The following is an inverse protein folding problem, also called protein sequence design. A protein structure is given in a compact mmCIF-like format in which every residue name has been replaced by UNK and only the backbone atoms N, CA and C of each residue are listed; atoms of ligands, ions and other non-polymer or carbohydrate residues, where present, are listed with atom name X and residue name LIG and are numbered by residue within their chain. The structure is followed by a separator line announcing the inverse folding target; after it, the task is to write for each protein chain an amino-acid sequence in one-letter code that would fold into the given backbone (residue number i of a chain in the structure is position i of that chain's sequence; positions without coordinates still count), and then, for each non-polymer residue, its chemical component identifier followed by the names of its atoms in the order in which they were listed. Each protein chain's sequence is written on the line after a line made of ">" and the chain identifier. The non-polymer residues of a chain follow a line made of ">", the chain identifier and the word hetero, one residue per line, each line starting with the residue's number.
data_IF_744488381897
#
_entry.id   IF_744488381897
#
_cell.length_a   1.000
_cell.length_b   1.000
_cell.length_c   1.000
_cell.angle_alpha   90.00
_cell.angle_beta   90.00
_cell.angle_gamma   90.00
#
_symmetry.space_group_name_H-M   'P 1'
#
loop_
_entity.id
_entity.type
_entity.pdbx_description
1 polymer ?
#
# COMPACT_ATOMS: atom_id res chain seq x y z
N UNK A 1 -1.74 -39.62 25.43
CA UNK A 1 -0.53 -39.68 25.11
C UNK A 1 -0.18 -38.15 25.42
N UNK A 2 0.42 -37.71 26.39
CA UNK A 2 0.94 -36.32 26.46
C UNK A 2 2.10 -35.92 26.13
N UNK A 3 2.09 -34.81 25.95
CA UNK A 3 3.42 -34.37 25.04
C UNK A 3 3.29 -32.51 25.38
N UNK A 4 4.77 -32.76 25.04
CA UNK A 4 5.12 -31.41 25.52
C UNK A 4 6.39 -30.47 25.01
N UNK A 5 6.40 -29.24 24.57
CA UNK A 5 7.75 -28.70 23.49
C UNK A 5 7.98 -27.65 24.24
N UNK A 6 9.13 -27.54 24.68
CA UNK A 6 10.08 -26.29 24.50
C UNK A 6 10.49 -26.07 23.50
N UNK A 7 10.40 -24.32 23.17
CA UNK A 7 10.82 -23.82 21.63
C UNK A 7 12.08 -22.76 22.36
N UNK A 8 13.31 -22.77 21.67
CA UNK A 8 14.38 -22.21 22.43
C UNK A 8 15.09 -21.42 21.03
N UNK A 9 15.63 -20.73 21.22
CA UNK A 9 16.91 -20.28 20.26
C UNK A 9 18.28 -21.34 19.94
N UNK A 10 18.75 -21.26 18.83
CA UNK A 10 19.65 -21.76 18.57
C UNK A 10 21.01 -20.89 19.27
N UNK A 11 21.83 -21.70 19.94
CA UNK A 11 23.33 -20.81 19.52
C UNK A 11 23.70 -19.70 18.79
N UNK A 12 23.50 -18.46 19.40
CA UNK A 12 24.05 -17.28 18.61
C UNK A 12 25.32 -17.44 17.89
N UNK A 13 25.09 -17.88 16.49
CA UNK A 13 26.35 -18.54 16.20
C UNK A 13 26.52 -17.49 14.36
N UNK A 14 27.19 -16.90 14.09
CA UNK A 14 27.68 -16.62 12.63
C UNK A 14 28.70 -17.21 12.14
N UNK A 15 28.55 -17.38 10.62
CA UNK A 15 29.42 -18.20 9.98
C UNK A 15 30.39 -17.32 9.18
N UNK A 16 31.99 -17.11 9.65
CA UNK A 16 32.68 -16.02 8.91
C UNK A 16 33.48 -16.92 8.20
N UNK A 17 33.45 -16.72 6.67
CA UNK A 17 34.37 -17.59 5.79
C UNK A 17 35.29 -16.74 5.76
N UNK A 18 36.87 -17.05 6.06
CA UNK A 18 37.81 -16.28 5.36
C UNK A 18 38.55 -16.98 4.28
N UNK A 19 38.58 -15.92 3.11
CA UNK A 19 39.67 -15.76 1.89
C UNK A 19 40.89 -15.04 2.39
N UNK A 20 42.09 -16.37 1.86
CA UNK A 20 43.30 -15.79 2.25
C UNK A 20 43.72 -15.82 0.84
N UNK A 21 44.47 -14.60 -0.20
CA UNK A 21 45.02 -14.57 -1.39
C UNK A 21 46.80 -14.06 -0.74
N UNK A 22 47.51 -15.04 -1.56
CA UNK A 22 49.09 -14.57 -0.89
C UNK A 22 49.83 -14.05 -2.32
N UNK A 23 50.29 -13.04 -1.84
CA UNK A 23 51.42 -12.43 -2.85
C UNK A 23 52.17 -13.17 -2.77
N UNK A 24 53.61 -13.40 -3.80
CA UNK A 24 55.04 -13.96 -3.76
C UNK A 24 55.44 -13.00 -4.93
N UNK A 25 56.91 -12.93 -4.67
CA UNK A 25 57.65 -12.20 -5.54
C UNK A 25 58.77 -13.30 -5.89
N UNK A 26 58.78 -12.87 -7.69
CA UNK A 26 59.95 -14.15 -7.91
C UNK A 26 61.47 -13.75 -8.02
N UNK A 27 62.36 -14.75 -7.42
CA UNK A 27 63.15 -14.65 -6.70
C UNK A 27 64.41 -13.86 -8.59
N UNK A 28 63.99 -14.24 -9.42
CA UNK A 28 64.40 -13.94 -10.86
C UNK A 28 63.92 -12.83 -11.15
N UNK A 29 62.76 -12.78 -11.55
CA UNK A 29 62.45 -11.71 -12.63
C UNK A 29 62.04 -10.20 -11.51
N UNK A 30 61.87 -10.50 -10.29
CA UNK A 30 61.40 -9.35 -9.08
C UNK A 30 59.73 -9.71 -9.70
N UNK A 31 59.09 -9.84 -10.51
CA UNK A 31 57.76 -9.58 -10.75
C UNK A 31 56.59 -10.30 -9.54
N UNK A 32 55.96 -9.31 -9.23
CA UNK A 32 55.00 -9.47 -8.01
C UNK A 32 53.33 -10.74 -8.53
N UNK A 33 53.41 -11.52 -8.15
CA UNK A 33 52.03 -12.29 -8.81
C UNK A 33 51.53 -12.43 -7.43
N UNK A 34 50.17 -11.86 -7.47
CA UNK A 34 49.12 -11.60 -6.38
C UNK A 34 48.16 -12.87 -6.42
N UNK A 35 47.50 -13.68 -6.06
CA UNK A 35 46.42 -14.71 -6.43
C UNK A 35 45.36 -13.73 -6.25
N UNK A 36 44.40 -14.37 -7.03
CA UNK A 36 42.88 -13.56 -7.04
C UNK A 36 41.95 -14.34 -5.92
N UNK A 37 41.20 -13.61 -5.59
CA UNK A 37 39.84 -14.20 -4.56
C UNK A 37 39.10 -14.36 -5.35
N UNK A 38 37.71 -14.86 -5.13
CA UNK A 38 36.55 -15.42 -5.95
C UNK A 38 35.68 -13.84 -6.15
N UNK A 39 35.11 -14.13 -7.31
CA UNK A 39 34.79 -12.98 -7.87
C UNK A 39 33.84 -12.15 -7.57
N UNK A 40 32.94 -12.81 -6.53
CA UNK A 40 32.16 -12.47 -5.18
C UNK A 40 32.71 -11.99 -4.07
N UNK A 41 34.44 -11.86 -4.00
CA UNK A 41 34.75 -11.44 -2.86
C UNK A 41 35.57 -10.31 -2.85
N UNK A 42 34.66 -9.31 -2.66
CA UNK A 42 35.06 -7.92 -3.29
C UNK A 42 35.66 -7.05 -1.93
N UNK A 43 35.60 -7.10 -0.85
CA UNK A 43 35.78 -6.16 -0.23
C UNK A 43 36.43 -7.10 1.36
N UNK A 44 37.36 -6.67 2.17
CA UNK A 44 38.27 -7.22 3.27
C UNK A 44 36.79 -7.41 4.25
N UNK A 45 35.69 -7.16 4.49
CA UNK A 45 34.80 -7.63 5.07
C UNK A 45 33.38 -7.42 4.35
N UNK A 46 32.50 -8.31 3.91
CA UNK A 46 31.60 -7.98 3.41
C UNK A 46 30.25 -9.24 3.84
N UNK A 47 28.95 -8.59 4.12
CA UNK A 47 27.62 -9.43 4.34
C UNK A 47 27.06 -10.29 3.63
N UNK A 48 27.23 -11.50 4.01
CA UNK A 48 26.23 -12.63 2.79
C UNK A 48 24.54 -12.35 3.08
N UNK A 49 24.16 -12.90 1.89
CA UNK A 49 22.79 -12.59 1.83
C UNK A 49 21.69 -12.54 2.80
N UNK A 50 21.77 -14.03 3.79
CA UNK A 50 21.26 -14.09 4.95
C UNK A 50 20.97 -13.17 5.96
N UNK A 51 22.64 -12.57 6.33
CA UNK A 51 22.30 -11.62 7.11
C UNK A 51 21.99 -10.16 6.46
N UNK A 52 22.24 -9.87 5.64
CA UNK A 52 21.53 -8.76 4.72
C UNK A 52 20.22 -8.91 4.30
N UNK A 53 19.55 -10.16 4.12
CA UNK A 53 17.91 -10.07 4.14
C UNK A 53 17.58 -9.92 5.51
N UNK A 54 18.14 -10.21 6.72
CA UNK A 54 17.39 -9.76 8.07
C UNK A 54 17.50 -8.24 8.27
N UNK A 55 18.83 -7.47 7.76
CA UNK A 55 19.02 -5.95 7.56
C UNK A 55 17.75 -5.48 6.77
N UNK A 56 17.58 -5.98 5.58
CA UNK A 56 16.52 -5.51 4.82
C UNK A 56 15.46 -5.83 5.57
N UNK A 57 14.90 -6.56 6.33
CA UNK A 57 13.29 -7.01 7.01
C UNK A 57 13.43 -6.09 7.96
N UNK A 58 13.95 -6.12 8.74
CA UNK A 58 14.28 -4.95 9.91
C UNK A 58 13.83 -3.61 9.40
N UNK A 59 14.42 -2.68 8.62
CA UNK A 59 14.24 -1.85 8.09
C UNK A 59 13.28 -1.46 7.40
N UNK A 60 12.87 -2.56 6.19
CA UNK A 60 11.86 -2.28 5.10
C UNK A 60 10.51 -2.98 6.00
N UNK A 61 10.54 -3.83 6.51
CA UNK A 61 8.99 -4.26 6.94
C UNK A 61 8.86 -4.45 8.43
N UNK A 62 9.70 -3.85 9.34
CA UNK A 62 9.61 -3.70 10.76
C UNK A 62 9.52 -2.38 11.03
N UNK A 63 10.52 -1.71 9.78
CA UNK A 63 10.66 -0.33 10.25
C UNK A 63 11.05 0.74 11.05
N UNK A 64 12.30 -0.30 11.51
CA UNK A 64 12.97 0.19 12.18
C UNK A 64 14.11 1.22 11.53
N UNK A 65 14.48 2.15 12.64
CA UNK A 65 15.26 2.52 12.14
C UNK A 65 16.75 2.44 12.23
N UNK A 66 17.57 2.64 10.92
CA UNK A 66 19.13 2.41 10.61
C UNK A 66 19.63 1.91 11.54
N UNK A 67 20.26 3.09 12.36
CA UNK A 67 20.99 2.78 13.62
C UNK A 67 20.62 1.41 14.80
N UNK A 68 19.18 1.36 14.89
CA UNK A 68 18.70 0.73 15.74
C UNK A 68 18.65 -0.87 14.84
N UNK A 69 18.26 -1.07 13.66
CA UNK A 69 18.46 -2.15 13.07
C UNK A 69 20.00 -2.96 13.07
N UNK A 70 20.92 -1.64 13.19
CA UNK A 70 22.65 -2.10 12.96
C UNK A 70 23.05 -2.89 14.92
N UNK A 71 22.24 -2.01 15.58
CA UNK A 71 21.95 -2.08 17.16
C UNK A 71 21.36 -3.63 17.28
N UNK A 72 20.99 -3.99 16.53
CA UNK A 72 19.71 -5.14 16.67
C UNK A 72 20.35 -6.65 15.97
N UNK A 73 21.13 -6.23 14.81
CA UNK A 73 21.70 -7.20 14.38
C UNK A 73 23.07 -7.52 15.63
N UNK A 74 23.93 -6.16 15.68
CA UNK A 74 24.77 -6.83 16.83
C UNK A 74 24.74 -7.62 17.90
N UNK A 75 23.66 -7.40 18.57
CA UNK A 75 23.19 -7.82 19.76
C UNK A 75 22.71 -8.91 19.67
N UNK A 76 21.77 -9.40 18.48
CA UNK A 76 21.25 -10.72 18.91
C UNK A 76 22.41 -11.50 17.43
N UNK A 77 22.97 -10.96 16.67
CA UNK A 77 23.70 -11.74 15.67
C UNK A 77 25.31 -11.70 15.77
N UNK A 78 25.83 -10.25 16.80
CA UNK A 78 27.28 -10.77 17.31
C UNK A 78 28.08 -9.53 15.87
N UNK A 79 27.61 -9.69 14.72
CA UNK A 79 28.43 -8.99 13.64
C UNK A 79 28.59 -7.43 14.16
N UNK A 80 29.14 -6.01 13.54
CA UNK A 80 28.89 -5.12 13.49
C UNK A 80 28.73 -4.19 11.97
N UNK A 81 27.59 -4.04 11.84
CA UNK A 81 26.66 -3.55 10.44
C UNK A 81 27.21 -2.25 10.70
N UNK A 82 27.73 -1.38 9.81
CA UNK A 82 27.61 0.06 9.28
C UNK A 82 26.06 0.59 8.89
N UNK A 83 25.55 1.73 9.17
CA UNK A 83 24.23 2.27 8.26
C UNK A 83 24.42 2.49 7.13
N UNK A 84 25.83 2.81 6.66
CA UNK A 84 25.88 2.77 5.33
C UNK A 84 26.07 1.14 4.55
N UNK A 85 26.66 0.31 5.15
CA UNK A 85 26.32 -0.47 4.31
C UNK A 85 25.06 -1.59 4.65
N UNK A 86 24.24 -1.13 5.22
CA UNK A 86 22.80 -1.32 5.68
C UNK A 86 21.84 -1.17 4.58
N UNK A 87 22.46 0.73 3.86
CA UNK A 87 21.76 0.84 3.08
C UNK A 87 22.38 0.52 1.73
N UNK A 88 23.16 0.25 1.12
CA UNK A 88 23.81 -0.55 0.09
C UNK A 88 22.87 -2.20 0.28
N UNK A 89 22.69 -2.70 0.81
CA UNK A 89 21.87 -3.90 1.07
C UNK A 89 20.81 -3.60 0.38
N UNK A 90 19.84 -2.51 1.19
CA UNK A 90 18.43 -2.07 0.57
C UNK A 90 18.70 -1.40 -0.94
N UNK A 91 19.75 -0.64 -1.61
CA UNK A 91 19.87 -0.57 -2.88
C UNK A 91 20.14 -1.60 -3.82
N UNK A 92 20.85 -2.35 -3.09
CA UNK A 92 20.82 -3.97 -4.02
C UNK A 92 19.61 -4.67 -3.93
N UNK A 93 18.85 -5.04 -3.26
CA UNK A 93 17.03 -5.48 -2.94
C UNK A 93 16.62 -4.86 -4.03
N UNK A 94 16.20 -3.71 -3.70
CA UNK A 94 15.83 -2.54 -4.83
C UNK A 94 15.71 -3.22 -6.26
N UNK A 95 16.70 -2.75 -6.44
CA UNK A 95 17.41 -2.99 -7.67
C UNK A 95 17.24 -4.23 -8.45
N UNK A 96 17.70 -5.16 -7.60
CA UNK A 96 16.73 -6.96 -8.08
C UNK A 96 15.66 -7.12 -8.01
N UNK A 97 14.78 -6.63 -7.33
CA UNK A 97 13.29 -6.16 -7.76
C UNK A 97 12.57 -5.53 -8.69
N UNK A 98 13.06 -4.91 -9.05
CA UNK A 98 12.40 -3.59 -10.42
C UNK A 98 12.01 -4.89 -10.83
N UNK A 99 12.67 -5.57 -11.81
CA UNK A 99 11.61 -6.33 -12.91
C UNK A 99 10.38 -7.11 -12.19
N UNK A 100 10.30 -7.40 -11.03
CA UNK A 100 9.22 -8.11 -9.96
C UNK A 100 8.69 -7.51 -10.32
N UNK A 101 8.64 -6.07 -9.61
CA UNK A 101 8.02 -4.79 -9.59
C UNK A 101 7.53 -4.29 -11.35
N UNK A 102 7.91 -4.49 -11.74
CA UNK A 102 6.83 -4.51 -13.44
C UNK A 102 6.24 -5.27 -13.60
N UNK A 103 6.70 -6.89 -12.98
CA UNK A 103 5.07 -7.48 -13.38
C UNK A 103 4.25 -7.53 -12.75
N UNK A 104 4.53 -7.22 -11.46
CA UNK A 104 3.18 -6.82 -10.64
C UNK A 104 2.23 -5.69 -11.01
N UNK A 105 3.21 -4.56 -11.40
CA UNK A 105 2.39 -3.31 -12.01
C UNK A 105 1.67 -3.94 -13.26
N UNK A 106 2.06 -4.88 -14.14
CA UNK A 106 1.45 -5.32 -15.56
C UNK A 106 0.29 -6.16 -14.98
N UNK A 107 -0.28 -7.08 -13.80
CA UNK A 107 -0.87 -7.94 -13.44
C UNK A 107 -1.92 -7.28 -12.62
N UNK A 108 -1.75 -5.93 -12.01
CA UNK A 108 -2.45 -5.33 -11.20
C UNK A 108 -3.46 -3.87 -12.54
N UNK A 109 -2.34 -3.96 -14.04
CA UNK A 109 -3.54 -3.42 -14.89
C UNK A 109 -4.47 -4.32 -15.70
N UNK A 110 -4.55 -5.66 -15.18
CA UNK A 110 -5.93 -6.48 -16.07
C UNK A 110 -6.13 -7.15 -14.84
N UNK A 111 -6.19 -6.60 -13.40
CA UNK A 111 -6.83 -7.16 -12.41
C UNK A 111 -8.35 -6.38 -12.53
N UNK A 112 -9.45 -7.06 -12.16
CA UNK A 112 -11.18 -6.88 -11.44
C UNK A 112 -11.72 -6.09 -11.10
N UNK A 113 -11.02 -5.71 -9.91
CA UNK A 113 -11.07 -4.86 -8.62
C UNK A 113 -9.35 -4.51 -8.29
N UNK A 114 -9.36 -3.25 -8.30
CA UNK A 114 -7.95 -2.41 -8.18
C UNK A 114 -8.55 -1.59 -6.57
N UNK A 115 -7.85 -1.76 -5.96
CA UNK A 115 -7.72 -0.78 -4.64
C UNK A 115 -6.94 0.16 -4.89
N UNK A 116 -7.28 1.14 -4.23
CA UNK A 116 -6.30 2.93 -4.29
C UNK A 116 -6.54 3.76 -2.95
N UNK A 117 -5.29 3.93 -3.00
CA UNK A 117 -5.30 5.22 -1.98
C UNK A 117 -3.92 6.11 -2.13
N UNK A 118 -4.00 7.40 -1.40
CA UNK A 118 -2.54 7.73 -1.57
C UNK A 118 -2.41 8.73 -0.14
N UNK A 119 -1.02 8.93 0.05
CA UNK A 119 -0.80 9.69 1.43
C UNK A 119 0.37 10.65 1.25
N UNK A 120 0.03 11.88 2.18
CA UNK A 120 1.37 12.65 1.94
C UNK A 120 2.46 12.48 3.01
N UNK A 121 3.76 12.56 2.29
CA UNK A 121 4.93 12.37 3.21
C UNK A 121 5.85 13.35 2.46
N UNK A 122 6.86 13.37 3.62
CA UNK A 122 8.61 14.45 3.07
C UNK A 122 9.51 13.24 2.33
N UNK A 123 9.75 14.21 1.31
CA UNK A 123 11.54 13.16 0.78
C UNK A 123 12.07 14.65 0.97
N UNK A 124 13.41 14.34 1.03
CA UNK A 124 14.48 15.66 0.97
C UNK A 124 14.05 16.70 1.75
N UNK A 125 12.96 16.56 2.10
CA UNK A 125 12.03 18.13 3.29
C UNK A 125 11.56 18.73 1.96
N UNK A 126 10.67 17.89 1.02
CA UNK A 126 9.73 18.74 0.09
C UNK A 126 8.59 17.34 0.17
N UNK A 127 7.56 18.02 0.35
CA UNK A 127 5.89 17.19 -0.48
C UNK A 127 6.17 16.68 -0.61
N UNK A 128 6.05 15.19 -0.68
CA UNK A 128 5.54 14.16 -1.60
C UNK A 128 4.44 13.65 -1.67
N UNK A 129 4.09 12.36 -2.44
CA UNK A 129 2.54 11.63 -2.28
C UNK A 129 3.39 9.60 -2.37
N UNK A 130 2.70 9.07 -1.65
CA UNK A 130 3.13 8.02 -2.10
C UNK A 130 1.22 7.25 -2.27
N UNK A 131 1.61 6.39 -3.21
CA UNK A 131 0.02 6.10 -3.90
C UNK A 131 0.57 4.40 -3.23
N UNK A 132 -0.73 3.88 -3.14
CA UNK A 132 -1.28 2.60 -3.26
C UNK A 132 -2.27 2.19 -4.51
N UNK A 133 -1.87 0.86 -5.20
CA UNK A 133 -2.22 0.06 -6.16
C UNK A 133 -2.78 -1.07 -5.60
N UNK A 134 -3.59 -1.84 -5.52
CA UNK A 134 -3.61 -3.21 -4.81
C UNK A 134 -4.92 -4.08 -4.68
N UNK A 135 -4.84 -5.43 -4.59
CA UNK A 135 -5.36 -6.49 -4.82
C UNK A 135 -5.36 -7.23 -3.80
N UNK A 136 -6.04 -8.38 -3.28
CA UNK A 136 -5.87 -9.57 -2.27
C UNK A 136 -4.83 -9.97 -2.29
N UNK A 137 -4.59 -10.05 -3.61
CA UNK A 137 -3.20 -10.63 -3.56
C UNK A 137 -1.61 -9.77 -4.18
N UNK A 138 -2.44 -8.81 -4.70
CA UNK A 138 -1.06 -7.82 -4.81
C UNK A 138 -0.69 -6.57 -4.35
N UNK A 139 0.37 -6.05 -4.43
CA UNK A 139 0.53 -4.57 -4.15
C UNK A 139 1.83 -3.91 -5.00
N UNK A 140 1.67 -2.74 -5.02
CA UNK A 140 2.43 -1.63 -6.04
C UNK A 140 2.16 -0.52 -5.05
N UNK A 141 3.68 -0.31 -4.58
CA UNK A 141 3.68 1.35 -3.98
C UNK A 141 4.35 2.41 -5.14
N UNK A 142 3.87 3.37 -5.31
CA UNK A 142 5.16 4.71 -5.88
C UNK A 142 4.96 6.03 -5.00
N UNK A 143 5.83 6.62 -5.24
CA UNK A 143 6.07 8.25 -4.43
C UNK A 143 6.69 8.82 -5.56
N UNK A 144 5.91 9.72 -5.70
CA UNK A 144 5.90 10.81 -6.34
C UNK A 144 5.75 12.35 -5.89
N UNK A 145 6.20 13.52 -6.75
CA UNK A 145 6.10 14.80 -6.12
C UNK A 145 4.98 15.40 -6.07
N UNK A 146 3.88 14.66 -7.17
CA UNK A 146 2.82 15.65 -7.20
C UNK A 146 1.76 14.34 -6.62
N UNK A 147 0.15 14.35 -6.32
CA UNK A 147 -0.71 13.64 -6.09
C UNK A 147 -1.13 13.64 -7.32
N UNK A 148 -1.62 14.38 -7.74
CA UNK A 148 -2.65 14.05 -9.27
C UNK A 148 -2.75 13.48 -10.02
N UNK A 149 -3.22 13.76 -11.09
CA UNK A 149 -3.62 13.15 -12.64
C UNK A 149 -1.94 12.48 -12.97
N UNK A 150 -1.32 13.79 -13.03
CA UNK A 150 0.26 13.53 -13.55
C UNK A 150 1.17 12.43 -12.79
N UNK A 151 0.69 12.08 -11.35
CA UNK A 151 1.06 11.01 -10.75
C UNK A 151 0.58 9.79 -10.92
N UNK A 152 -0.49 9.53 -10.92
CA UNK A 152 -1.29 8.42 -11.80
C UNK A 152 -1.00 8.07 -13.06
N UNK A 153 -0.70 9.14 -14.20
CA UNK A 153 0.09 8.82 -15.22
C UNK A 153 1.07 7.96 -15.56
N UNK A 154 2.55 9.04 -14.68
CA UNK A 154 3.52 8.60 -14.22
C UNK A 154 3.65 7.27 -13.83
N UNK A 155 2.64 6.57 -12.92
CA UNK A 155 2.27 5.32 -12.26
C UNK A 155 2.11 4.40 -13.23
N UNK A 156 1.42 4.65 -14.20
CA UNK A 156 1.09 3.81 -15.47
C UNK A 156 -0.01 2.56 -15.01
N UNK A 157 -0.75 2.37 -13.96
CA UNK A 157 -1.70 1.54 -14.13
C UNK A 157 -3.21 1.99 -13.99
N UNK A 158 -3.37 2.94 -14.07
CA UNK A 158 -5.05 3.37 -14.58
C UNK A 158 -4.92 3.48 -15.87
N UNK A 159 -4.15 3.74 -16.65
CA UNK A 159 -4.07 4.40 -18.14
C UNK A 159 -4.80 2.70 -18.75
N UNK A 160 -5.81 3.25 -19.67
CA UNK A 160 -5.93 1.47 -20.10
C UNK A 160 -6.69 0.55 -19.26
N UNK A 161 -6.74 0.97 -18.08
CA UNK A 161 -7.62 0.23 -17.00
C UNK A 161 -8.94 -0.09 -17.04
N UNK A 162 -9.74 -1.24 -17.58
CA UNK A 162 -10.84 -1.39 -17.72
C UNK A 162 -12.09 -2.10 -16.53
N UNK A 163 -11.02 -2.77 -15.56
CA UNK A 163 -11.41 -3.00 -14.03
C UNK A 163 -12.81 -1.73 -13.57
N UNK A 164 -12.66 -2.24 -12.17
CA UNK A 164 -13.29 -1.40 -11.25
C UNK A 164 -12.61 -1.01 -10.26
N UNK A 165 -11.68 0.56 -10.05
CA UNK A 165 -11.26 1.49 -9.32
C UNK A 165 -12.29 1.40 -8.12
N UNK A 166 -11.43 0.91 -6.70
CA UNK A 166 -11.99 1.28 -5.58
C UNK A 166 -11.32 2.19 -5.07
N UNK A 167 -11.94 3.95 -4.36
CA UNK A 167 -10.99 4.82 -3.90
C UNK A 167 -11.96 5.72 -2.79
N UNK A 168 -11.21 6.41 -1.93
CA UNK A 168 -11.75 7.75 -1.52
C UNK A 168 -12.95 8.45 -2.15
N UNK A 169 -13.25 8.47 -3.57
CA UNK A 169 -13.73 9.42 -3.99
C UNK A 169 -12.82 10.74 -4.40
N UNK A 170 -11.77 10.55 -4.26
CA UNK A 170 -10.96 12.03 -4.91
C UNK A 170 -11.05 12.07 -6.48
N UNK A 171 -10.84 13.04 -6.78
CA UNK A 171 -11.58 13.86 -8.30
C UNK A 171 -10.64 13.16 -9.06
N UNK A 172 -9.09 12.88 -9.10
CA UNK A 172 -8.51 12.90 -9.99
C UNK A 172 -8.53 11.60 -10.85
N UNK A 173 -9.45 10.68 -9.53
CA UNK A 173 -9.59 9.10 -10.31
C UNK A 173 -10.81 8.75 -11.51
N UNK A 174 -11.62 10.50 -11.22
CA UNK A 174 -12.64 10.27 -12.55
C UNK A 174 -11.84 10.67 -14.01
N UNK A 175 -10.82 10.93 -13.88
CA UNK A 175 -10.59 11.26 -15.58
C UNK A 175 -9.93 9.69 -16.08
N UNK A 176 -9.75 8.61 -15.52
CA UNK A 176 -9.98 7.14 -16.10
C UNK A 176 -11.34 6.94 -16.24
N UNK A 177 -11.45 6.38 -17.43
CA UNK A 177 -12.72 5.22 -18.23
C UNK A 177 -12.96 4.32 -17.46
N UNK A 178 -12.21 3.83 -16.35
CA UNK A 178 -12.73 2.54 -15.84
C UNK A 178 -14.23 2.76 -14.83
N UNK A 179 -14.22 1.57 -14.17
CA UNK A 179 -15.46 1.80 -13.55
C UNK A 179 -14.93 2.16 -12.38
N UNK A 180 -15.90 3.05 -11.74
CA UNK A 180 -15.20 3.92 -9.76
C UNK A 180 -16.34 2.86 -8.61
N UNK A 181 -15.86 2.75 -7.90
CA UNK A 181 -16.27 2.17 -6.68
C UNK A 181 -15.65 2.97 -5.48
N UNK A 182 -16.44 3.45 -4.51
CA UNK A 182 -16.50 4.56 -3.38
C UNK A 182 -16.41 3.64 -2.02
N UNK A 183 -15.63 4.36 -1.45
CA UNK A 183 -15.31 3.42 -0.28
C UNK A 183 -16.30 3.97 0.65
N UNK A 184 -17.73 3.06 1.15
CA UNK A 184 -18.73 3.87 1.82
C UNK A 184 -17.82 4.12 3.47
N UNK A 185 -16.87 3.71 3.81
CA UNK A 185 -16.82 4.17 4.86
C UNK A 185 -16.16 5.24 5.68
N UNK A 186 -16.21 6.01 4.52
CA UNK A 186 -15.93 7.15 4.17
C UNK A 186 -17.64 8.18 4.50
N UNK A 187 -17.91 8.13 3.44
CA UNK A 187 -19.17 8.24 3.97
C UNK A 187 -20.14 8.02 5.04
N UNK A 188 -19.93 7.01 5.68
CA UNK A 188 -20.56 6.48 7.44
C UNK A 188 -19.89 7.25 8.33
N UNK A 189 -19.01 8.00 7.86
CA UNK A 189 -18.13 8.81 8.58
C UNK A 189 -19.00 10.05 9.02
N UNK A 190 -18.73 10.67 7.75
CA UNK A 190 -19.55 12.14 7.45
C UNK A 190 -21.14 11.67 7.77
N UNK A 191 -21.50 10.88 7.37
CA UNK A 191 -23.16 10.41 8.06
C UNK A 191 -23.45 10.47 9.15
N UNK A 192 -22.12 9.78 9.90
CA UNK A 192 -22.17 9.72 11.74
C UNK A 192 -22.05 11.31 12.10
N UNK A 193 -21.04 11.98 11.38
CA UNK A 193 -21.18 13.43 12.10
C UNK A 193 -22.29 14.38 11.82
N UNK A 194 -23.31 14.35 10.46
CA UNK A 194 -24.70 14.70 10.65
C UNK A 194 -25.33 14.79 10.88
N UNK A 195 -25.58 13.24 11.41
CA UNK A 195 -26.29 12.85 12.56
C UNK A 195 -25.89 12.90 13.98
N UNK A 196 -25.18 12.96 14.23
CA UNK A 196 -25.04 13.54 15.89
C UNK A 196 -24.55 14.56 15.91
N UNK A 197 -23.73 15.05 15.42
CA UNK A 197 -23.24 16.81 15.89
C UNK A 197 -24.54 17.80 14.96
N UNK A 198 -24.85 17.55 13.68
CA UNK A 198 -26.17 18.27 12.90
C UNK A 198 -27.44 17.56 12.93
N UNK A 199 -27.94 16.88 13.93
CA UNK A 199 -28.99 16.60 14.07
C UNK A 199 -29.70 16.03 12.14
N UNK A 200 -28.85 15.82 11.72
CA UNK A 200 -29.70 15.61 10.46
C UNK A 200 -30.42 13.74 10.45
N UNK A 201 -31.46 13.82 10.77
CA UNK A 201 -32.18 12.25 10.69
C UNK A 201 -31.89 11.24 9.27
N UNK A 202 -32.22 11.79 8.53
CA UNK A 202 -31.68 11.48 6.88
C UNK A 202 -30.48 10.75 6.74
N UNK A 203 -29.15 11.46 7.32
CA UNK A 203 -28.07 10.99 7.56
C UNK A 203 -27.98 9.57 8.60
N UNK A 204 -28.55 9.46 9.28
CA UNK A 204 -28.72 8.36 10.19
C UNK A 204 -29.53 7.29 9.68
N UNK A 205 -30.54 7.70 8.85
CA UNK A 205 -31.46 6.45 8.05
C UNK A 205 -30.85 5.75 6.93
N UNK A 206 -30.07 6.91 5.97
CA UNK A 206 -29.05 6.37 4.97
C UNK A 206 -27.88 5.84 5.30
N UNK A 207 -26.98 6.17 6.63
CA UNK A 207 -26.22 5.17 7.20
C UNK A 207 -26.63 4.21 7.77
N UNK A 208 -28.16 3.48 8.18
CA UNK A 208 -28.92 2.05 8.19
C UNK A 208 -28.86 1.68 6.65
N UNK A 209 -28.87 2.49 5.80
CA UNK A 209 -29.75 1.30 4.77
C UNK A 209 -28.41 0.87 3.74
N UNK A 210 -27.05 1.79 4.28
CA UNK A 210 -26.29 1.80 3.37
C UNK A 210 -25.37 0.04 4.10
N UNK A 211 -25.33 0.09 5.51
CA UNK A 211 -25.20 -1.19 6.26
C UNK A 211 -26.05 -2.30 6.04
N UNK A 212 -27.41 -2.27 6.12
CA UNK A 212 -28.21 -2.96 5.37
C UNK A 212 -28.17 -3.92 4.42
N UNK A 213 -27.88 -2.77 3.06
CA UNK A 213 -27.39 -3.68 2.12
C UNK A 213 -26.18 -3.88 1.93
N UNK A 214 -25.00 -4.05 3.08
CA UNK A 214 -23.68 -4.84 2.78
C UNK A 214 -24.18 -5.56 3.79
N UNK A 215 -24.80 -5.92 4.71
CA UNK A 215 -25.27 -6.69 5.24
C UNK A 215 -26.15 -8.43 4.19
N UNK A 216 -26.76 -6.97 4.02
CA UNK A 216 -27.31 -8.69 2.54
C UNK A 216 -26.68 -9.20 1.85
N UNK A 217 -25.71 -8.39 1.25
CA UNK A 217 -24.73 -8.67 0.41
C UNK A 217 -23.86 -9.78 0.82
N UNK A 218 -23.62 -9.42 2.07
CA UNK A 218 -22.80 -10.08 2.83
C UNK A 218 -23.39 -11.67 3.13
N UNK A 219 -24.37 -11.56 3.26
CA UNK A 219 -25.00 -13.02 3.52
C UNK A 219 -25.62 -13.75 2.43
N UNK A 220 -25.95 -13.08 1.28
CA UNK A 220 -26.39 -14.04 0.03
C UNK A 220 -24.97 -14.13 -0.15
N UNK A 221 -23.65 -14.01 -0.42
CA UNK A 221 -22.51 -14.51 -0.39
C UNK A 221 -21.83 -15.79 0.38
N UNK A 222 -21.82 -15.77 1.54
CA UNK A 222 -22.06 -16.85 2.73
C UNK A 222 -22.82 -18.30 2.05
N UNK A 223 -24.43 -17.52 1.30
CA UNK A 223 -25.08 -18.90 0.55
C UNK A 223 -24.74 -18.98 -0.87
N UNK A 224 -23.40 -18.62 -1.39
CA UNK A 224 -22.95 -18.62 -2.78
C UNK A 224 -23.81 -18.04 -3.48
N UNK A 225 -24.41 -17.04 -3.35
CA UNK A 225 -25.18 -16.38 -4.49
C UNK A 225 -24.23 -15.43 -5.03
N UNK A 226 -24.44 -15.48 -6.25
CA UNK A 226 -23.58 -13.94 -7.46
C UNK A 226 -24.55 -12.89 -7.31
N UNK A 227 -25.26 -12.58 -7.06
CA UNK A 227 -26.30 -11.62 -6.49
C UNK A 227 -27.39 -11.73 -5.86
N UNK A 228 -28.31 -10.54 -5.59
CA UNK A 228 -29.42 -10.28 -4.51
C UNK A 228 -30.65 -10.17 -5.82
N UNK A 229 -31.73 -10.49 -5.83
CA UNK A 229 -32.96 -10.68 -6.28
C UNK A 229 -32.86 -9.36 -6.65
N UNK A 230 -33.52 -9.15 -8.31
CA UNK A 230 -33.68 -7.71 -9.02
C UNK A 230 -34.75 -7.24 -8.29
N UNK A 231 -35.40 -7.11 -7.79
CA UNK A 231 -36.56 -6.64 -6.83
C UNK A 231 -36.36 -6.04 -5.72
N UNK A 232 -35.65 -7.12 -5.17
CA UNK A 232 -34.75 -6.71 -3.85
C UNK A 232 -34.11 -5.13 -4.02
N UNK A 233 -32.41 -5.33 -5.40
CA UNK A 233 -32.10 -4.65 -5.31
C UNK A 233 -33.09 -3.39 -6.03
N UNK A 234 -34.01 -3.23 -6.47
CA UNK A 234 -34.92 -2.11 -7.06
C UNK A 234 -35.42 -1.68 -5.97
N UNK A 235 -35.75 -1.99 -4.59
CA UNK A 235 -36.05 -1.85 -3.21
C UNK A 235 -35.21 -1.35 -2.82
N UNK A 236 -33.41 -1.41 -2.83
CA UNK A 236 -32.70 -0.67 -1.65
C UNK A 236 -32.46 0.89 -2.73
N UNK A 237 -32.60 0.43 -4.14
CA UNK A 237 -32.13 1.77 -4.87
C UNK A 237 -33.50 2.71 -4.42
N UNK A 238 -34.32 2.33 -4.22
CA UNK A 238 -35.62 3.60 -4.20
C UNK A 238 -35.69 3.90 -2.74
N UNK A 239 -35.35 2.89 -1.85
CA UNK A 239 -35.15 3.62 -0.48
C UNK A 239 -33.86 4.74 -0.23
N UNK A 240 -32.93 3.94 -0.95
CA UNK A 240 -31.07 5.19 -1.12
C UNK A 240 -32.22 6.71 -1.46
N UNK A 241 -32.33 6.45 -2.82
CA UNK A 241 -33.07 7.99 -3.64
C UNK A 241 -33.96 8.32 -2.59
N UNK A 242 -34.91 8.09 -2.15
CA UNK A 242 -35.59 8.20 -1.19
C UNK A 242 -34.98 9.19 -0.09
N UNK A 243 -34.27 8.84 0.43
CA UNK A 243 -33.53 9.51 1.49
C UNK A 243 -32.30 10.51 0.85
N UNK A 244 -32.21 10.40 -0.26
CA UNK A 244 -31.10 11.58 -0.88
C UNK A 244 -32.73 12.88 -0.79
N UNK A 245 -33.71 12.79 -1.18
CA UNK A 245 -34.59 13.45 -1.49
C UNK A 245 -35.23 13.84 -0.50
N UNK A 246 -35.06 13.50 0.77
CA UNK A 246 -35.31 14.05 2.00
C UNK A 246 -34.70 15.14 2.77
N UNK A 247 -33.22 14.25 2.31
CA UNK A 247 -31.93 15.05 2.70
C UNK A 247 -31.80 16.36 2.07
N UNK A 248 -32.04 16.45 0.65
CA UNK A 248 -32.41 17.58 -0.01
C UNK A 248 -33.27 18.64 0.36
N UNK A 249 -34.43 18.16 0.53
CA UNK A 249 -35.43 19.01 1.61
C UNK A 249 -34.97 19.42 2.79
N UNK A 250 -34.32 18.62 3.47
CA UNK A 250 -33.99 19.48 4.66
C UNK A 250 -32.69 20.02 4.69
N UNK A 251 -31.95 20.36 3.17
CA UNK A 251 -30.85 20.99 2.74
C UNK A 251 -31.02 21.57 1.79
N UNK A 252 -31.82 22.55 1.77
CA UNK A 252 -32.39 23.24 0.32
C UNK A 252 -30.96 24.45 -0.07
N UNK A 253 -31.11 24.27 -1.18
CA UNK A 253 -29.72 25.44 -1.65
C UNK A 253 -29.73 26.91 -1.00
N UNK A 254 -28.14 27.19 -0.93
CA UNK A 254 -28.02 28.66 -0.59
C UNK A 254 -28.99 29.53 -1.19
N UNK A 255 -29.65 30.37 -0.85
CA UNK A 255 -30.40 31.69 -1.25
C UNK A 255 -28.74 32.20 -2.36
N UNK A 256 -29.21 32.83 -3.68
CA UNK A 256 -27.80 33.48 -4.40
C UNK A 256 -27.61 35.03 -3.67
N UNK A 257 -26.51 34.87 -3.72
CA UNK A 257 -25.77 36.15 -2.48
C UNK A 257 -26.71 37.08 -2.62
N UNK A 258 -26.36 38.44 -1.70
CA UNK A 258 -27.04 39.63 -1.93
C UNK A 258 -26.26 40.72 -2.70
N UNK A 259 -27.16 41.47 -3.07
CA UNK A 259 -26.48 42.36 -4.13
C UNK A 259 -25.25 43.39 -3.34
N UNK A 260 -23.95 42.71 -4.16
CA UNK A 260 -22.64 43.74 -3.23
C UNK A 260 -21.77 42.74 -2.90
N UNK A 261 -22.35 41.77 -2.50
CA UNK A 261 -20.69 40.54 -2.11
C UNK A 261 -20.62 39.84 -2.85
N UNK A 262 -19.02 39.97 -2.69
CA UNK A 262 -18.28 39.19 -4.23
C UNK A 262 -17.76 37.93 -3.11
N UNK A 263 -17.91 37.37 -4.18
CA UNK A 263 -17.96 35.72 -4.03
C UNK A 263 -18.99 34.27 -3.70
N UNK A 264 -18.43 33.35 -3.76
CA UNK A 264 -19.67 31.74 -3.67
C UNK A 264 -20.20 31.45 -1.95
N UNK A 265 -21.50 31.76 -1.82
CA UNK A 265 -20.88 31.10 -0.26
C UNK A 265 -20.70 29.90 0.11
N UNK A 266 -20.05 29.54 1.05
CA UNK A 266 -19.01 28.55 1.38
C UNK A 266 -20.54 27.11 1.75
N UNK A 267 -20.87 26.32 0.58
CA UNK A 267 -22.09 25.05 0.49
C UNK A 267 -21.86 24.41 2.27
N UNK A 268 -22.55 23.76 2.58
CA UNK A 268 -23.05 23.21 3.73
C UNK A 268 -22.11 22.11 3.76
N UNK A 269 -21.58 21.05 4.83
CA UNK A 269 -20.97 20.08 5.02
C UNK A 269 -21.97 18.72 4.38
N UNK A 270 -23.88 18.41 4.43
CA UNK A 270 -24.39 17.99 4.44
C UNK A 270 -24.78 18.04 2.81
N UNK A 271 -25.11 19.17 2.36
CA UNK A 271 -25.31 19.74 0.95
C UNK A 271 -24.02 18.56 -0.16
N UNK A 272 -22.89 19.29 0.72
CA UNK A 272 -21.70 18.42 -0.17
C UNK A 272 -21.80 17.13 -0.12
N UNK A 273 -22.36 16.20 0.85
CA UNK A 273 -22.49 14.93 1.35
C UNK A 273 -22.96 14.56 0.14
N UNK A 274 -24.76 15.08 0.48
CA UNK A 274 -25.83 14.71 -0.44
C UNK A 274 -25.08 14.87 -1.94
N UNK A 275 -24.71 15.51 -2.54
CA UNK A 275 -24.26 16.35 -3.94
C UNK A 275 -23.14 14.82 -4.32
N UNK A 276 -22.44 14.50 -3.59
CA UNK A 276 -21.53 13.40 -3.76
C UNK A 276 -22.54 12.11 -3.79
N UNK A 277 -23.21 11.66 -2.71
CA UNK A 277 -23.77 10.72 -2.46
C UNK A 277 -24.90 10.39 -4.00
N UNK A 278 -25.50 11.45 -3.81
CA UNK A 278 -25.94 11.94 -5.57
C UNK A 278 -25.51 11.43 -7.18
N UNK A 279 -24.50 12.32 -7.11
CA UNK A 279 -23.36 12.42 -8.21
C UNK A 279 -22.94 11.40 -8.55
N UNK A 280 -22.50 10.73 -7.75
CA UNK A 280 -21.53 9.05 -7.61
C UNK A 280 -22.72 7.88 -7.32
N UNK A 281 -24.15 7.67 -7.37
CA UNK A 281 -24.85 6.74 -6.90
C UNK A 281 -24.29 5.60 -7.00
N UNK A 282 -24.16 5.24 -8.68
CA UNK A 282 -23.51 4.04 -9.25
C UNK A 282 -22.42 3.68 -8.86
N UNK A 283 -21.20 4.61 -8.23
CA UNK A 283 -19.74 4.02 -7.87
C UNK A 283 -20.10 3.98 -6.34
N UNK A 284 -21.13 4.36 -5.77
CA UNK A 284 -21.51 4.54 -4.15
C UNK A 284 -21.73 3.27 -3.71
N UNK A 285 -23.05 2.32 -4.43
CA UNK A 285 -23.76 1.20 -4.45
C UNK A 285 -23.53 0.12 -5.72
N UNK A 286 -22.09 0.38 -6.35
CA UNK A 286 -21.69 -0.68 -7.16
C UNK A 286 -21.27 -2.23 -6.45
N UNK A 287 -21.37 -2.50 -5.09
CA UNK A 287 -21.26 -3.28 -4.00
C UNK A 287 -22.65 -3.98 -4.14
N UNK A 288 -23.23 -3.25 -4.50
CA UNK A 288 -24.69 -4.26 -4.33
C UNK A 288 -24.72 -4.72 -5.73
N UNK A 289 -24.20 -4.45 -6.92
CA UNK A 289 -24.42 -4.86 -7.82
C UNK A 289 -23.54 -6.04 -8.68
N UNK A 290 -22.53 -5.56 -7.79
CA UNK A 290 -21.16 -6.77 -8.36
C UNK A 290 -20.43 -6.93 -6.95
N UNK A 291 -20.80 -8.39 -6.57
CA UNK A 291 -20.57 -8.65 -5.27
C UNK A 291 -18.55 -8.84 -5.92
N UNK A 292 -18.20 -8.91 -6.43
CA UNK A 292 -16.60 -8.92 -6.60
C UNK A 292 -16.04 -7.37 -5.94
N UNK A 293 -16.89 -6.69 -6.25
CA UNK A 293 -16.35 -5.22 -5.51
C UNK A 293 -16.98 -5.02 -4.02
N UNK A 294 -15.87 -4.72 -3.08
CA UNK A 294 -15.68 -4.36 -1.71
C UNK A 294 -16.93 -3.32 -1.62
N UNK A 295 -17.59 -3.18 -0.14
CA UNK A 295 -18.45 -1.86 0.40
C UNK A 295 -17.14 -0.84 1.33
N UNK A 296 -16.04 -1.43 1.34
CA UNK A 296 -14.88 -0.61 1.89
C UNK A 296 -13.72 -0.66 1.17
N UNK A 297 -13.16 0.19 0.89
CA UNK A 297 -11.27 0.30 0.35
C UNK A 297 -10.28 -0.47 1.63
N UNK A 298 -10.65 -1.03 2.96
CA UNK A 298 -9.59 -1.72 3.49
C UNK A 298 -8.79 -2.26 3.32
N UNK A 299 -8.58 -2.95 2.10
CA UNK A 299 -7.49 -3.26 1.51
C UNK A 299 -5.80 -1.90 1.26
N UNK A 300 -6.49 -1.27 0.73
CA UNK A 300 -5.37 -0.17 0.13
C UNK A 300 -5.14 1.10 1.57
N UNK A 301 -6.03 1.07 2.60
CA UNK A 301 -5.77 1.33 3.70
C UNK A 301 -4.56 0.88 4.74
N UNK A 302 -4.84 -0.36 4.90
CA UNK A 302 -3.91 -1.03 5.60
C UNK A 302 -2.85 -1.40 5.39
N UNK A 303 -2.23 -1.11 3.52
CA UNK A 303 -1.51 -0.84 3.16
C UNK A 303 -0.83 0.34 3.13
N UNK A 304 -1.48 1.33 2.88
CA UNK A 304 -0.80 2.30 3.09
C UNK A 304 -0.92 2.96 4.57
N UNK A 305 -1.25 2.57 5.81
CA UNK A 305 -0.72 2.67 7.06
C UNK A 305 0.13 2.64 7.15
N UNK A 306 1.44 1.35 6.53
CA UNK A 306 2.43 1.19 7.12
C UNK A 306 3.31 2.54 6.31
N UNK A 307 3.20 3.24 5.55
CA UNK A 307 3.89 4.55 5.27
C UNK A 307 3.56 5.36 6.31
N UNK A 308 2.58 5.33 6.98
CA UNK A 308 2.16 6.29 8.59
C UNK A 308 3.11 5.74 9.46
N UNK A 309 3.39 4.69 9.26
CA UNK A 309 3.44 3.95 10.90
C UNK A 309 5.42 4.51 10.66
N UNK A 310 5.91 4.72 9.13
CA UNK A 310 6.99 5.03 8.66
C UNK A 310 7.50 6.11 8.74
N UNK A 311 6.33 7.29 8.79
CA UNK A 311 6.47 8.77 9.22
C UNK A 311 6.62 8.80 10.44
N UNK A 312 6.09 8.11 11.42
CA UNK A 312 5.75 8.37 12.98
C UNK A 312 7.67 7.82 13.55
N UNK A 313 7.99 7.01 13.10
CA UNK A 313 9.13 6.28 13.35
C UNK A 313 10.39 6.78 13.25
N UNK A 314 10.45 7.25 11.72
CA UNK A 314 12.11 7.79 11.19
C UNK A 314 11.45 9.40 10.92
N UNK A 315 10.20 10.06 10.52
CA UNK A 315 10.19 11.04 9.97
C UNK A 315 10.11 11.22 8.52
N UNK A 316 11.18 11.67 7.65
CA UNK A 316 11.02 11.88 6.60
C UNK A 316 12.02 10.83 5.86
N UNK A 317 12.03 10.35 4.49
CA UNK A 317 13.09 10.00 3.55
C UNK A 317 14.02 10.82 3.19
N UNK A 318 15.43 10.67 3.46
CA UNK A 318 16.04 11.74 3.54
C UNK A 318 16.62 11.59 1.81
N UNK A 319 16.19 10.87 0.87
CA UNK A 319 16.07 10.93 -0.50
C UNK A 319 15.44 10.38 -1.28
N UNK A 320 15.13 11.14 -2.73
CA UNK A 320 14.25 10.51 -3.65
C UNK A 320 14.55 8.90 -3.47
N UNK A 321 16.08 8.68 -4.02
CA UNK A 321 16.24 7.03 -4.04
C UNK A 321 15.91 5.95 -3.12
N UNK A 322 16.14 6.40 -1.96
CA UNK A 322 15.58 5.25 -0.57
C UNK A 322 14.03 5.67 -0.46
N UNK A 323 12.88 6.56 -1.00
CA UNK A 323 11.66 6.39 -1.25
C UNK A 323 11.50 5.86 -2.57
N UNK A 324 12.03 5.17 -3.10
CA UNK A 324 11.73 3.95 -4.26
C UNK A 324 12.20 3.25 -3.95
N UNK A 325 12.94 2.74 -3.24
CA UNK A 325 13.84 1.68 -2.45
C UNK A 325 12.46 0.95 -1.44
N UNK A 326 12.39 1.58 -0.49
CA UNK A 326 11.76 1.56 0.53
C UNK A 326 9.81 1.39 -0.67
N UNK A 327 9.34 2.03 -1.52
CA UNK A 327 8.03 1.55 -2.21
C UNK A 327 8.28 0.35 -3.34
N UNK A 328 9.52 -0.30 -3.84
CA UNK A 328 9.90 -1.31 -4.19
C UNK A 328 9.97 -2.67 -3.29
N UNK A 329 10.37 -2.21 -1.96
CA UNK A 329 10.77 -3.39 -1.26
C UNK A 329 9.48 -4.01 -0.46
N UNK A 330 8.77 -2.76 -0.10
CA UNK A 330 7.75 -2.57 0.95
C UNK A 330 6.19 -3.52 -0.02
N UNK A 331 6.21 -3.16 -1.25
CA UNK A 331 5.27 -3.88 -2.31
C UNK A 331 5.59 -5.50 -2.45
N UNK A 332 7.08 -5.74 -2.97
CA UNK A 332 7.29 -6.82 -2.72
C UNK A 332 7.12 -8.04 -1.72
N UNK A 333 7.13 -7.16 -0.14
CA UNK A 333 7.10 -8.13 0.66
C UNK A 333 5.47 -8.15 1.00
N UNK A 334 4.60 -7.01 1.05
CA UNK A 334 3.08 -7.29 1.21
C UNK A 334 2.54 -7.95 0.23
N UNK A 335 3.25 -7.92 -1.27
CA UNK A 335 2.23 -8.99 -1.95
C UNK A 335 2.96 -10.76 -1.55
N UNK A 336 3.78 -10.90 -1.30
CA UNK A 336 4.59 -11.92 -0.60
C UNK A 336 3.66 -12.29 0.79
N UNK A 337 3.47 -11.30 1.57
CA UNK A 337 2.75 -11.75 2.83
C UNK A 337 1.38 -12.14 2.44
N UNK A 338 0.64 -11.07 1.39
CA UNK A 338 -0.99 -11.43 1.04
C UNK A 338 -0.79 -13.24 0.22
N UNK A 339 0.56 -13.58 -0.07
CA UNK A 339 0.60 -14.97 -0.76
C UNK A 339 0.71 -16.05 -0.15
N UNK A 340 1.00 -15.89 1.58
CA UNK A 340 1.61 -16.81 2.63
C UNK A 340 3.13 -16.99 2.22
N UNK A 341 3.97 -16.45 1.56
CA UNK A 341 5.22 -16.66 1.35
C UNK A 341 6.18 -15.96 2.66
N UNK A 342 7.69 -17.00 2.65
CA UNK A 342 8.64 -16.57 3.86
C UNK A 342 9.15 -15.23 3.26
N UNK A 343 8.87 -14.28 3.77
CA UNK A 343 9.65 -13.08 2.88
C UNK A 343 11.27 -13.25 3.41
N UNK A 344 11.54 -13.81 4.83
CA UNK A 344 12.96 -13.48 4.92
C UNK A 344 14.16 -14.29 3.93
N UNK A 345 12.86 -15.28 3.47
CA UNK A 345 14.27 -16.26 2.52
C UNK A 345 14.17 -15.73 1.03
N UNK A 346 12.69 -14.96 0.92
CA UNK A 346 12.37 -14.35 -0.66
C UNK A 346 13.24 -12.76 -0.51
N UNK A 347 14.25 -12.22 0.66
CA UNK A 347 15.04 -11.13 0.60
C UNK A 347 16.56 -11.69 0.49
N UNK A 348 16.71 -12.68 0.84
CA UNK A 348 17.81 -13.67 0.88
C UNK A 348 18.31 -14.12 -0.68
N UNK A 349 17.01 -14.20 -1.22
CA UNK A 349 17.22 -15.01 -2.83
C UNK A 349 16.80 -13.81 -3.60
N UNK A 350 16.29 -12.45 -3.23
CA UNK A 350 16.72 -11.24 -3.98
C UNK A 350 17.84 -10.70 -4.06
N UNK A 351 18.43 -10.68 -2.60
CA UNK A 351 19.89 -10.24 -2.81
C UNK A 351 21.20 -10.79 -3.68
N UNK A 352 20.54 -12.17 -4.05
CA UNK A 352 21.72 -13.12 -4.71
C UNK A 352 21.58 -13.04 -5.88
N UNK A 353 20.50 -12.45 -6.60
CA UNK A 353 19.76 -12.16 -7.65
C UNK A 353 19.24 -12.74 -8.24
N UNK A 354 18.21 -13.71 -7.38
CA UNK A 354 17.30 -14.75 -7.67
C UNK A 354 15.52 -14.32 -7.06
N UNK A 355 15.38 -13.31 -7.18
CA UNK A 355 13.83 -12.90 -6.59
C UNK A 355 12.97 -14.53 -6.94
N UNK A 356 12.19 -14.32 -5.49
CA UNK A 356 11.11 -15.32 -5.64
C UNK A 356 9.36 -14.28 -6.22
N UNK A 357 9.27 -14.73 -7.38
CA UNK A 357 8.30 -14.63 -7.86
C UNK A 357 6.80 -14.68 -7.12
N UNK A 358 5.70 -13.85 -7.19
CA UNK A 358 4.46 -13.87 -6.53
C UNK A 358 3.71 -14.83 -7.49
N UNK A 359 2.69 -15.34 -7.42
CA UNK A 359 1.79 -15.36 -7.59
C UNK A 359 0.79 -14.06 -8.78
N UNK A 360 0.47 -14.22 -9.79
CA UNK A 360 -0.52 -13.12 -10.85
C UNK A 360 -1.56 -13.23 -10.37
#
# INVERSE_FOLDING_TARGET
>A
MERRQVIDLPPKRVLVIEHQAHQKCCPRCQQISLAAFPEDVRAPVQYGAAIGAVGVYLVQQQLVPYERACEVIEDLMGPSMSVGTLQGLIERCAKQLEPVEQQIKAALCRAEVLHQDETGLYVAGQRHWMHVSATEQLTHYAVHAKRGKEALDAIGILEGFEGVSVHDGWRSYWHYACQHALCNVHHLRELTFLHEEQHQDWAGQMKTVLLDIKAAVEQARVEGRASLHPLEVADWKAQYAALLEEGYRANPPDPPPEVGKRGRRKQSAARNLLDRLSTHQEAVLLFLDNFAVPFDNSLAERDIRMVKVQQKVSGCFRSPTGAVAFCRIRGYLSTLCKQGCAVLTALEQALVGHPVLPAF
#
